data_IF_852727985377
#
_entry.id   IF_852727985377
#
_cell.length_a   1.000
_cell.length_b   1.000
_cell.length_c   1.000
_cell.angle_alpha   90.00
_cell.angle_beta   90.00
_cell.angle_gamma   90.00
#
_symmetry.space_group_name_H-M   'P 1'
#
loop_
_entity.id
_entity.type
_entity.pdbx_description
1 polymer ?
#
# COMPACT_ATOMS: atom_id res chain seq x y z
N UNK A 1 -18.88 -7.60 -27.20
CA UNK A 1 -19.10 -6.24 -27.12
C UNK A 1 -20.02 -5.90 -25.71
N UNK A 2 -19.63 -4.54 -24.67
CA UNK A 2 -19.46 -4.52 -23.50
C UNK A 2 -19.26 -4.74 -22.53
N UNK A 3 -17.58 -4.40 -21.87
CA UNK A 3 -17.35 -4.45 -20.73
C UNK A 3 -18.23 -3.63 -19.69
N UNK A 4 -18.40 -3.82 -18.66
CA UNK A 4 -18.56 -3.41 -17.34
C UNK A 4 -17.90 -2.66 -16.84
N UNK A 5 -17.13 -0.98 -17.08
CA UNK A 5 -16.74 -0.22 -16.98
C UNK A 5 -16.88 0.24 -15.57
N UNK A 6 -16.89 -0.78 -14.68
CA UNK A 6 -16.63 -0.34 -12.99
C UNK A 6 -15.73 -0.50 -12.91
N UNK A 7 -14.50 -0.12 -13.26
CA UNK A 7 -13.03 -0.74 -12.30
C UNK A 7 -12.84 0.38 -11.51
N UNK A 8 -13.34 0.38 -10.46
CA UNK A 8 -13.41 0.94 -9.42
C UNK A 8 -11.93 1.34 -8.72
N UNK A 9 -11.70 3.19 -8.04
CA UNK A 9 -11.04 3.38 -7.69
C UNK A 9 -10.32 2.69 -6.89
N UNK A 10 -10.87 2.17 -5.42
CA UNK A 10 -10.49 1.49 -5.00
C UNK A 10 -9.27 0.30 -5.45
N UNK A 11 -9.37 -0.31 -6.67
CA UNK A 11 -8.82 -1.26 -7.35
C UNK A 11 -7.58 0.29 -8.03
N UNK A 12 -7.98 0.68 -7.99
CA UNK A 12 -6.27 1.99 -8.58
C UNK A 12 -5.96 2.77 -7.34
N UNK A 13 -6.32 2.62 -6.22
CA UNK A 13 -5.58 3.34 -5.41
C UNK A 13 -4.67 1.88 -4.18
N UNK A 14 -5.35 0.34 -4.52
CA UNK A 14 -4.87 -0.34 -3.41
C UNK A 14 -4.00 -1.01 -4.41
N UNK A 15 -4.00 -1.16 -5.68
CA UNK A 15 -3.63 -1.93 -6.76
C UNK A 15 -3.56 -1.43 -8.40
N UNK A 16 -2.52 -0.16 -8.29
CA UNK A 16 -2.30 0.69 -9.41
C UNK A 16 -1.73 -0.03 -10.73
N UNK A 17 -1.96 -1.33 -10.66
CA UNK A 17 -1.20 -1.29 -11.91
C UNK A 17 -2.16 -3.01 -12.58
N UNK A 18 -2.59 -2.45 -13.76
CA UNK A 18 -3.37 -3.96 -15.01
C UNK A 18 -1.94 -4.90 -14.45
N UNK A 19 -2.19 -5.70 -13.78
CA UNK A 19 -1.63 -7.18 -13.81
C UNK A 19 -0.64 -7.57 -14.82
N UNK A 20 -0.28 -7.27 -16.30
CA UNK A 20 0.28 -7.27 -17.34
C UNK A 20 1.56 -6.88 -17.32
N UNK A 21 2.11 -5.75 -16.49
CA UNK A 21 3.24 -5.38 -16.46
C UNK A 21 3.87 -5.38 -15.57
N UNK A 22 5.02 -5.57 -15.77
CA UNK A 22 6.64 -5.02 -14.57
C UNK A 22 6.00 -3.75 -13.98
N UNK A 23 6.17 -4.13 -12.39
CA UNK A 23 6.31 -2.81 -11.86
C UNK A 23 7.33 -1.92 -11.73
N UNK A 24 7.12 -0.71 -12.76
CA UNK A 24 8.99 0.23 -13.09
C UNK A 24 9.13 0.81 -11.42
N UNK A 25 10.28 0.98 -10.99
CA UNK A 25 10.71 1.70 -9.62
C UNK A 25 10.20 3.08 -9.40
N UNK A 26 9.66 4.07 -9.91
CA UNK A 26 9.04 5.00 -9.81
C UNK A 26 7.40 4.68 -9.42
N UNK A 27 6.78 3.42 -9.67
CA UNK A 27 5.35 3.13 -9.37
C UNK A 27 5.69 2.31 -7.72
N UNK A 28 6.98 1.86 -7.80
CA UNK A 28 6.80 0.92 -6.29
C UNK A 28 6.52 2.32 -5.46
N UNK A 29 7.57 3.53 -5.39
CA UNK A 29 7.84 4.50 -4.85
C UNK A 29 6.46 4.75 -4.59
N UNK A 30 5.74 5.14 -5.79
CA UNK A 30 4.10 5.75 -5.28
C UNK A 30 3.37 4.87 -4.41
N UNK A 31 3.70 3.68 -4.85
CA UNK A 31 2.86 2.40 -3.98
C UNK A 31 3.23 2.09 -2.03
N UNK A 32 4.39 2.34 -2.14
CA UNK A 32 4.73 2.19 -0.53
C UNK A 32 4.34 3.53 -0.16
N UNK A 33 4.57 4.74 -0.71
CA UNK A 33 3.89 5.80 0.07
C UNK A 33 1.99 5.92 0.29
N UNK A 34 1.28 5.53 -1.29
CA UNK A 34 0.10 5.27 -0.82
C UNK A 34 -0.65 4.93 0.00
N UNK A 35 0.40 2.98 0.20
CA UNK A 35 0.00 2.41 1.25
C UNK A 35 0.14 3.02 2.72
N UNK A 36 1.51 3.32 2.70
CA UNK A 36 1.76 3.98 3.98
C UNK A 36 0.82 5.06 4.60
N UNK A 37 0.34 5.74 3.55
CA UNK A 37 -0.06 6.85 4.34
C UNK A 37 -1.67 6.39 4.21
N UNK A 38 -2.47 5.86 3.49
CA UNK A 38 -4.12 5.65 3.32
C UNK A 38 -3.99 4.23 5.18
N UNK A 39 -3.13 3.90 5.13
CA UNK A 39 -3.19 3.17 6.43
C UNK A 39 -2.88 3.19 7.88
N UNK A 40 -1.79 3.96 7.80
CA UNK A 40 -1.36 5.13 8.56
C UNK A 40 -2.24 6.34 9.19
N UNK A 41 -2.74 6.71 8.17
CA UNK A 41 -3.99 8.29 8.63
C UNK A 41 -5.31 7.72 9.58
N UNK A 42 -5.53 6.47 9.36
CA UNK A 42 -6.81 6.18 10.04
C UNK A 42 -6.33 5.88 11.52
N UNK A 43 -5.27 5.09 11.18
CA UNK A 43 -4.50 4.69 12.73
C UNK A 43 -4.13 6.31 13.44
N UNK A 44 -3.53 7.28 12.92
CA UNK A 44 -3.21 8.60 13.48
C UNK A 44 -4.54 9.24 14.42
N UNK A 45 -5.92 9.06 13.31
CA UNK A 45 -7.02 9.45 13.61
C UNK A 45 -7.49 8.62 15.11
N UNK A 46 -7.69 7.36 14.65
CA UNK A 46 -7.59 6.90 16.02
C UNK A 46 -6.96 7.05 17.59
N UNK A 47 -5.42 7.25 17.28
CA UNK A 47 -4.84 7.40 18.48
C UNK A 47 -5.15 9.07 18.97
N UNK A 48 -5.63 9.98 18.28
CA UNK A 48 -5.88 11.42 18.43
C UNK A 48 -7.03 11.67 19.15
N UNK A 49 -7.82 10.32 18.63
CA UNK A 49 -9.45 10.62 19.35
C UNK A 49 -8.77 9.75 20.49
N UNK A 50 -8.71 9.00 20.74
CA UNK A 50 -8.34 8.17 21.97
C UNK A 50 -7.28 9.13 22.99
N UNK A 51 -6.63 9.81 22.59
CA UNK A 51 -5.54 10.68 23.11
C UNK A 51 -6.34 11.95 23.66
N UNK A 52 -6.80 12.35 23.18
CA UNK A 52 -7.44 13.32 23.45
C UNK A 52 -8.89 13.27 24.05
N UNK A 53 -9.80 11.96 24.06
CA UNK A 53 -10.91 11.39 25.34
C UNK A 53 -9.90 10.71 26.58
N UNK A 54 -8.80 10.57 26.65
CA UNK A 54 -8.24 10.14 27.80
C UNK A 54 -7.62 11.69 28.59
N UNK A 55 -7.71 12.78 27.54
CA UNK A 55 -6.80 13.91 28.56
C UNK A 55 -5.74 14.30 28.72
N UNK A 56 -4.69 12.96 27.90
CA UNK A 56 -3.38 12.74 27.77
C UNK A 56 -3.03 14.26 27.79
N UNK A 57 -1.58 14.51 28.46
CA UNK A 57 -0.85 15.41 28.17
C UNK A 57 -0.01 15.99 27.07
N UNK A 58 -0.32 16.99 26.71
CA UNK A 58 0.26 17.19 24.86
C UNK A 58 1.37 16.69 24.16
N UNK A 59 2.60 16.74 25.49
CA UNK A 59 3.45 15.82 25.54
C UNK A 59 3.71 14.49 25.18
N UNK A 60 2.78 13.52 25.66
CA UNK A 60 2.37 12.63 25.34
C UNK A 60 1.88 12.03 24.71
N UNK A 61 0.88 12.68 24.13
CA UNK A 61 0.33 12.69 23.12
C UNK A 61 1.00 12.77 21.63
N UNK A 62 1.77 13.55 21.30
CA UNK A 62 2.81 13.64 20.18
C UNK A 62 3.73 12.74 20.03
N UNK A 63 4.24 12.37 21.56
CA UNK A 63 5.02 10.97 21.14
C UNK A 63 4.30 9.91 20.25
N UNK A 64 3.34 9.76 20.87
CA UNK A 64 2.67 8.75 20.70
C UNK A 64 2.44 8.71 19.41
N UNK A 65 1.97 9.93 18.79
CA UNK A 65 1.53 10.22 17.51
C UNK A 65 2.77 9.75 16.40
N UNK A 66 3.57 10.06 16.85
CA UNK A 66 5.29 10.31 16.38
C UNK A 66 5.42 8.19 16.27
N UNK A 67 5.28 7.79 17.35
CA UNK A 67 5.41 6.39 17.40
C UNK A 67 4.41 5.75 16.31
N UNK A 68 3.21 6.33 16.41
CA UNK A 68 2.00 5.35 15.48
C UNK A 68 2.81 5.69 14.15
N UNK A 69 3.04 6.80 13.54
CA UNK A 69 3.58 7.31 12.38
C UNK A 69 4.94 6.68 11.38
N UNK A 70 5.89 6.54 12.51
CA UNK A 70 6.84 5.50 12.54
C UNK A 70 6.39 4.44 11.68
N UNK A 71 6.16 3.77 12.87
CA UNK A 71 5.19 2.16 13.03
C UNK A 71 4.56 1.84 11.80
N UNK A 72 3.49 2.95 11.22
CA UNK A 72 2.53 2.60 10.31
C UNK A 72 3.47 2.69 8.79
N UNK A 73 4.03 3.30 8.78
CA UNK A 73 4.95 4.02 7.64
C UNK A 73 6.09 2.67 7.54
N UNK A 74 6.89 2.13 8.24
CA UNK A 74 7.49 1.15 8.56
C UNK A 74 6.84 0.00 7.84
N UNK A 75 5.84 -0.95 9.01
CA UNK A 75 4.85 -1.72 8.73
C UNK A 75 4.32 -1.88 7.40
N UNK A 76 3.32 -0.64 7.00
CA UNK A 76 2.62 -0.29 5.99
C UNK A 76 3.59 -0.28 4.62
N UNK A 77 4.51 0.14 4.68
CA UNK A 77 6.23 0.16 3.54
C UNK A 77 6.42 -1.34 2.89
N UNK A 78 6.60 -1.49 4.21
CA UNK A 78 7.36 -2.84 3.91
C UNK A 78 6.55 -4.36 3.80
N UNK A 79 5.09 -4.00 3.83
CA UNK A 79 3.87 -5.26 3.34
C UNK A 79 4.24 -4.12 1.48
N UNK A 80 3.98 -3.00 1.43
CA UNK A 80 3.94 -2.66 0.08
C UNK A 80 5.05 -3.25 -0.71
N UNK A 81 6.23 -3.04 -0.10
CA UNK A 81 7.13 -3.42 -0.74
C UNK A 81 7.18 -5.10 -1.31
N UNK A 82 6.84 -6.13 -0.35
CA UNK A 82 6.68 -7.41 -0.24
C UNK A 82 5.54 -7.35 -1.34
N UNK A 83 4.15 -6.95 -1.26
CA UNK A 83 3.33 -7.17 -2.49
C UNK A 83 4.13 -7.16 -3.59
N UNK A 84 5.05 -5.62 -4.09
CA UNK A 84 5.12 -5.64 -5.46
C UNK A 84 6.62 -6.48 -5.70
N UNK A 85 7.06 -7.21 -4.77
CA UNK A 85 7.47 -8.24 -5.29
C UNK A 85 7.09 -9.27 -5.75
N UNK A 86 6.10 -9.83 -4.70
CA UNK A 86 5.19 -10.95 -4.94
C UNK A 86 4.62 -11.24 -6.31
N UNK A 87 4.31 -9.46 -7.16
CA UNK A 87 3.35 -9.58 -8.11
C UNK A 87 4.50 -9.63 -9.17
N UNK A 88 5.79 -8.93 -9.44
CA UNK A 88 6.50 -8.87 -9.88
C UNK A 88 7.79 -10.48 -10.46
N UNK A 89 7.37 -11.02 -9.48
CA UNK A 89 7.49 -12.27 -9.39
C UNK A 89 6.47 -13.34 -10.15
N UNK A 90 5.15 -13.01 -10.08
CA UNK A 90 4.46 -13.55 -10.78
C UNK A 90 4.08 -13.57 -12.12
N UNK A 91 4.23 -12.30 -12.28
CA UNK A 91 4.35 -11.56 -14.13
C UNK A 91 5.70 -12.11 -14.91
N UNK A 92 6.78 -12.32 -13.92
CA UNK A 92 7.86 -13.69 -14.58
C UNK A 92 7.71 -14.68 -14.85
N UNK A 93 7.43 -15.11 -13.93
CA UNK A 93 6.37 -16.51 -14.00
C UNK A 93 5.46 -17.17 -15.24
N UNK A 94 4.66 -16.03 -15.45
CA UNK A 94 3.69 -15.71 -16.27
C UNK A 94 4.16 -15.71 -17.37
N UNK A 95 5.12 -14.86 -17.57
CA UNK A 95 5.88 -14.68 -18.94
C UNK A 95 6.57 -15.90 -19.66
N UNK A 96 7.47 -16.69 -18.33
CA UNK A 96 7.95 -17.50 -18.91
C UNK A 96 6.95 -18.49 -19.17
N UNK A 97 6.26 -19.10 -18.65
CA UNK A 97 5.24 -20.28 -19.17
C UNK A 97 4.44 -19.66 -20.88
N UNK A 98 4.51 -18.85 -21.16
CA UNK A 98 3.67 -18.12 -22.20
C UNK A 98 4.78 -18.31 -23.20
N UNK A 99 6.25 -18.24 -23.15
CA UNK A 99 7.31 -18.21 -23.91
C UNK A 99 7.72 -19.82 -24.06
N UNK A 100 7.13 -20.61 -23.58
CA UNK A 100 7.34 -22.08 -23.45
C UNK A 100 6.46 -22.82 -23.91
N UNK A 101 5.04 -22.32 -24.23
CA UNK A 101 3.75 -22.71 -24.63
C UNK A 101 3.83 -22.21 -25.81
N UNK A 102 4.82 -21.18 -27.02
CA UNK A 102 4.82 -21.00 -27.65
C UNK A 102 6.08 -21.30 -28.70
N UNK A 103 6.84 -22.03 -27.96
CA UNK A 103 7.89 -22.81 -28.91
C UNK A 103 7.58 -24.26 -28.64
#
# INVERSE_FOLDING_TARGET
MSQPQDYSLIRRILLPFSGNETITPGQRWRIMLVWGLVFTLPMLLCTLLVGLAAKSSTGKLITLLTIVFLAGIILFGATAAFAVSSINRSVRLREQRKEQANK
#
